data_IF_812905306731
#
_entry.id   IF_812905306731
#
_cell.length_a   1.000
_cell.length_b   1.000
_cell.length_c   1.000
_cell.angle_alpha   90.00
_cell.angle_beta   90.00
_cell.angle_gamma   90.00
#
_symmetry.space_group_name_H-M   'P 1'
#
loop_
_entity.id
_entity.type
_entity.pdbx_description
1 polymer ?
#
# COMPACT_ATOMS: atom_id res chain seq x y z
N UNK A 1 -17.89 14.57 1.91
CA UNK A 1 -18.25 12.92 1.54
C UNK A 1 -18.08 12.35 2.16
N UNK A 2 -18.58 10.97 3.34
CA UNK A 2 -18.01 10.66 3.89
C UNK A 2 -17.59 9.15 3.11
N UNK A 3 -15.96 8.77 3.50
CA UNK A 3 -15.42 7.74 2.87
C UNK A 3 -15.42 6.89 3.45
N UNK A 4 -15.31 5.19 3.61
CA UNK A 4 -14.85 3.86 4.37
C UNK A 4 -13.55 3.94 4.34
N UNK A 5 -13.01 4.18 5.80
CA UNK A 5 -11.39 4.42 5.85
C UNK A 5 -11.56 2.35 6.48
N UNK A 6 -9.86 2.13 6.38
CA UNK A 6 -9.49 0.74 6.91
C UNK A 6 -9.28 0.58 8.31
N UNK A 7 -9.91 1.65 8.88
CA UNK A 7 -9.99 1.38 10.57
C UNK A 7 -11.36 1.02 10.60
N UNK A 8 -11.10 -0.20 11.57
CA UNK A 8 -12.11 -1.01 12.29
C UNK A 8 -12.70 -1.87 10.86
N UNK A 9 -12.13 -2.32 9.76
CA UNK A 9 -12.37 -2.98 9.32
C UNK A 9 -12.23 -4.37 9.28
N UNK A 10 -13.21 -5.16 9.06
CA UNK A 10 -12.22 -6.98 8.94
C UNK A 10 -11.52 -7.17 7.76
N UNK A 11 -10.46 -7.24 7.90
CA UNK A 11 -9.89 -7.37 6.74
C UNK A 11 -8.81 -8.97 6.80
N UNK A 12 -9.03 -9.72 7.80
CA UNK A 12 -8.47 -11.07 7.87
C UNK A 12 -9.16 -12.25 6.99
N UNK A 13 -8.22 -12.46 6.29
CA UNK A 13 -8.28 -13.42 5.09
C UNK A 13 -8.90 -13.25 3.42
N UNK A 14 -8.95 -11.69 4.44
CA UNK A 14 -9.75 -11.02 2.39
C UNK A 14 -8.45 -10.64 1.69
N UNK A 15 -8.66 -10.46 0.29
CA UNK A 15 -7.90 -10.13 -1.04
C UNK A 15 -7.87 -8.42 -0.97
N UNK A 16 -6.83 -7.89 -0.73
CA UNK A 16 -7.13 -6.57 -0.79
C UNK A 16 -6.81 -5.96 -2.00
N UNK A 17 -7.05 -5.16 -3.08
CA UNK A 17 -6.96 -4.60 -4.22
C UNK A 17 -6.27 -3.11 -3.96
N UNK A 18 -5.17 -3.07 -4.12
CA UNK A 18 -4.94 -1.86 -3.62
C UNK A 18 -4.10 -0.90 -4.62
N UNK A 19 -4.49 0.50 -4.73
CA UNK A 19 -4.27 1.34 -5.85
C UNK A 19 -3.29 1.98 -5.34
N UNK A 20 -1.59 1.90 -5.94
CA UNK A 20 -0.69 2.66 -5.85
C UNK A 20 0.05 3.64 -6.31
N UNK A 21 0.68 4.94 -6.53
CA UNK A 21 1.37 5.38 -6.81
C UNK A 21 2.88 5.06 -6.90
N UNK A 22 3.68 3.90 -7.78
CA UNK A 22 4.73 3.11 -7.78
C UNK A 22 5.53 4.17 -8.72
N UNK A 23 4.78 5.37 -9.50
CA UNK A 23 5.82 5.99 -10.68
C UNK A 23 6.72 7.29 -9.99
N UNK A 24 7.93 5.87 -10.00
CA UNK A 24 9.63 6.67 -8.83
C UNK A 24 10.21 6.90 -10.26
N UNK A 25 10.89 8.16 -9.56
CA UNK A 25 12.27 7.91 -11.57
C UNK A 25 13.20 7.08 -11.06
N UNK A 26 13.71 6.62 -12.37
CA UNK A 26 14.54 5.51 -12.59
C UNK A 26 15.70 5.72 -13.47
N UNK A 27 16.99 5.24 -13.41
CA UNK A 27 18.04 5.24 -13.75
C UNK A 27 19.04 4.23 -14.20
N UNK A 28 19.37 3.75 -15.59
CA UNK A 28 20.01 2.54 -15.80
C UNK A 28 19.33 0.94 -15.06
N UNK A 29 17.92 1.13 -15.06
CA UNK A 29 17.27 0.08 -14.35
C UNK A 29 16.98 -0.14 -12.96
N UNK A 30 17.46 0.96 -11.85
CA UNK A 30 17.07 1.17 -10.48
C UNK A 30 16.47 2.57 -10.18
N UNK A 31 16.03 2.28 -9.34
CA UNK A 31 15.14 3.57 -8.53
C UNK A 31 16.30 4.68 -8.12
N UNK A 32 16.15 6.13 -8.45
CA UNK A 32 16.89 6.61 -7.81
C UNK A 32 16.02 7.99 -6.65
N UNK A 33 14.93 7.36 -6.83
CA UNK A 33 14.61 7.99 -5.36
C UNK A 33 13.11 6.89 -5.07
N UNK A 34 13.30 6.53 -3.97
CA UNK A 34 12.19 5.83 -3.21
C UNK A 34 11.06 6.44 -2.11
N UNK A 35 10.73 7.74 -2.32
CA UNK A 35 10.25 8.26 -1.62
C UNK A 35 8.09 7.79 -1.39
N UNK A 36 7.92 7.40 -2.95
CA UNK A 36 6.78 6.90 -3.34
C UNK A 36 6.36 5.61 -2.87
N UNK A 37 7.43 4.76 -2.77
CA UNK A 37 7.50 3.30 -2.59
C UNK A 37 7.42 3.61 -0.94
N UNK A 38 8.07 4.27 -0.49
CA UNK A 38 8.10 4.39 1.34
C UNK A 38 7.10 4.70 1.72
N UNK A 39 6.02 5.84 1.01
CA UNK A 39 4.69 6.25 1.50
C UNK A 39 3.65 5.52 1.45
N UNK A 40 4.08 4.51 0.49
CA UNK A 40 2.65 3.55 0.32
C UNK A 40 3.06 1.89 2.07
N UNK A 41 4.15 2.06 1.85
CA UNK A 41 4.59 0.94 2.93
C UNK A 41 3.82 0.89 4.18
N UNK A 42 3.20 2.20 4.88
CA UNK A 42 2.26 1.93 5.71
C UNK A 42 0.92 1.40 5.50
N UNK A 43 0.55 1.57 4.41
CA UNK A 43 -0.72 0.79 3.77
C UNK A 43 -0.99 -0.60 3.78
N UNK A 44 0.24 -1.35 3.36
CA UNK A 44 0.58 -2.65 2.49
C UNK A 44 0.71 -3.11 4.08
N UNK A 45 1.94 -2.98 4.79
CA UNK A 45 2.14 -3.33 6.14
C UNK A 45 0.95 -3.28 7.15
N UNK A 46 -0.04 -2.65 7.43
CA UNK A 46 -1.42 -2.84 7.75
C UNK A 46 -2.28 -3.34 7.34
N UNK A 47 -2.27 -3.74 5.80
CA UNK A 47 -2.99 -4.98 5.50
C UNK A 47 -2.77 -6.34 6.00
N UNK A 48 -1.21 -6.69 5.82
CA UNK A 48 -0.07 -7.58 6.11
C UNK A 48 -0.79 -7.89 7.21
N UNK A 49 -0.09 -6.70 8.63
CA UNK A 49 -0.82 -7.35 9.92
C UNK A 49 -1.94 -7.76 10.09
N UNK A 50 -3.36 -7.10 9.56
CA UNK A 50 -4.29 -7.71 10.20
C UNK A 50 -4.73 -8.83 9.19
N UNK A 51 -3.53 -9.58 8.37
CA UNK A 51 -3.68 -10.60 8.07
C UNK A 51 -4.91 -11.02 6.89
N UNK A 52 -4.79 -9.64 6.12
CA UNK A 52 -5.41 -9.49 4.47
C UNK A 52 -4.26 -10.28 3.59
N UNK A 53 -4.82 -10.87 2.25
CA UNK A 53 -3.84 -10.53 1.29
C UNK A 53 -3.96 -9.38 0.43
N UNK A 54 -2.26 -8.87 0.47
CA UNK A 54 -2.17 -7.98 -0.28
C UNK A 54 -1.32 -7.92 -1.05
#
# INVERSE_FOLDING_TARGET
>A
MTFRTLQGADLSGKTALVRVDFNVPMENGQITDDTRLNAALPTIELLSKAGAKV
#
